data_IF_221989820409
#
_entry.id   IF_221989820409
#
_cell.length_a   1.000
_cell.length_b   1.000
_cell.length_c   1.000
_cell.angle_alpha   90.00
_cell.angle_beta   90.00
_cell.angle_gamma   90.00
#
_symmetry.space_group_name_H-M   'P 1'
#
loop_
_entity.id
_entity.type
_entity.pdbx_description
1 polymer ?
#
# COMPACT_ATOMS: atom_id res chain seq x y z
N UNK A 1 -1.48 -1.64 18.38
CA UNK A 1 -2.15 -1.88 17.33
C UNK A 1 -3.74 -1.95 17.70
N UNK A 2 -4.48 -1.16 16.76
CA UNK A 2 -6.16 -0.75 16.48
C UNK A 2 -6.46 -1.14 15.31
N UNK A 3 -7.15 -2.68 14.99
CA UNK A 3 -7.98 -3.23 13.54
C UNK A 3 -9.24 -3.51 13.80
N UNK A 4 -9.88 -2.68 12.85
CA UNK A 4 -10.99 -2.64 12.77
C UNK A 4 -11.72 -4.04 12.48
N UNK A 5 -12.94 -4.66 12.93
CA UNK A 5 -13.54 -6.12 12.73
C UNK A 5 -14.23 -6.30 11.71
N UNK A 6 -14.26 -5.24 11.10
CA UNK A 6 -14.71 -5.05 9.52
C UNK A 6 -13.82 -4.66 8.17
N UNK A 7 -12.51 -5.15 8.76
CA UNK A 7 -11.30 -4.76 7.99
C UNK A 7 -11.43 -5.95 7.29
N UNK A 8 -10.21 -6.41 6.32
CA UNK A 8 -10.00 -8.00 5.87
C UNK A 8 -8.90 -7.74 5.69
N UNK A 9 -7.92 -8.38 6.71
CA UNK A 9 -6.35 -8.47 7.04
C UNK A 9 -5.74 -10.23 7.22
N UNK A 10 -5.46 -10.42 6.00
CA UNK A 10 -4.62 -11.87 5.79
C UNK A 10 -3.84 -12.28 6.64
N UNK A 11 -3.81 -13.50 7.75
CA UNK A 11 -2.87 -13.27 8.57
C UNK A 11 -1.52 -13.71 8.42
N UNK A 12 -0.90 -13.30 7.37
CA UNK A 12 0.53 -13.68 6.50
C UNK A 12 0.87 -12.10 6.62
N UNK A 13 0.24 -11.13 6.36
CA UNK A 13 0.78 -9.95 6.27
C UNK A 13 1.45 -9.32 7.60
N UNK A 14 2.14 -8.54 7.41
CA UNK A 14 2.97 -8.07 8.04
C UNK A 14 2.93 -6.43 8.78
N UNK A 15 2.29 -6.14 10.15
CA UNK A 15 1.99 -4.82 10.83
C UNK A 15 2.59 -4.64 11.90
N UNK A 16 3.59 -3.42 11.98
CA UNK A 16 3.91 -2.79 13.43
C UNK A 16 3.49 -2.80 14.49
N UNK A 17 4.15 -1.79 15.39
CA UNK A 17 3.63 -1.46 16.27
C UNK A 17 2.44 -0.50 15.86
N UNK A 18 1.72 -0.19 16.83
CA UNK A 18 0.40 1.33 16.64
C UNK A 18 -0.01 0.92 15.60
N UNK A 19 -0.10 0.33 14.55
CA UNK A 19 -0.71 0.51 13.20
C UNK A 19 -2.11 0.35 13.25
N UNK A 20 -3.02 0.96 12.68
CA UNK A 20 -4.18 1.36 12.17
C UNK A 20 -5.00 1.13 10.96
N UNK A 21 -5.67 0.09 11.66
CA UNK A 21 -6.35 -0.65 9.75
C UNK A 21 -8.16 -0.15 10.40
N UNK A 22 -8.85 0.95 9.38
CA UNK A 22 -9.90 1.42 9.62
C UNK A 22 -10.96 -0.06 8.78
N UNK A 23 -12.32 0.57 9.33
CA UNK A 23 -12.74 -0.43 8.59
C UNK A 23 -13.06 -0.59 6.77
N UNK A 24 -13.52 -1.89 6.45
CA UNK A 24 -13.70 -2.06 4.97
C UNK A 24 -12.07 -2.47 4.34
N UNK A 25 -10.88 -1.67 4.65
CA UNK A 25 -9.69 -1.45 4.20
C UNK A 25 -9.43 -3.13 3.74
N UNK A 26 -8.45 -3.43 2.94
CA UNK A 26 -7.95 -4.67 2.43
C UNK A 26 -6.55 -5.17 2.47
N UNK A 27 -6.27 -5.39 3.14
CA UNK A 27 -4.83 -5.67 3.39
C UNK A 27 -4.71 -7.38 3.18
N UNK A 28 -3.41 -7.69 2.11
CA UNK A 28 -3.38 -8.90 1.11
C UNK A 28 -2.05 -9.74 1.71
N UNK A 29 -1.97 -11.19 1.45
CA UNK A 29 -1.22 -11.94 2.60
C UNK A 29 0.57 -11.24 2.29
N UNK A 30 1.23 -10.95 1.35
CA UNK A 30 2.32 -10.08 0.99
C UNK A 30 2.40 -9.01 0.88
N UNK A 31 1.83 -8.03 2.33
CA UNK A 31 1.99 -6.42 2.42
C UNK A 31 2.75 -6.81 3.83
N UNK A 32 3.67 -5.40 4.14
CA UNK A 32 4.61 -4.91 4.75
C UNK A 32 3.88 -3.72 5.60
N UNK A 33 3.55 -3.32 6.86
CA UNK A 33 3.78 -1.45 7.09
C UNK A 33 3.91 -1.61 8.25
N UNK A 34 4.88 -0.42 8.17
CA UNK A 34 5.48 0.03 9.43
C UNK A 34 5.03 0.54 10.71
N UNK A 35 5.61 0.93 11.71
CA UNK A 35 5.08 1.37 12.57
C UNK A 35 4.50 2.79 12.43
N UNK A 36 3.06 3.12 13.41
CA UNK A 36 2.77 4.34 13.20
C UNK A 36 1.70 4.62 12.49
N UNK A 37 1.87 3.61 11.08
CA UNK A 37 1.11 3.70 9.73
C UNK A 37 -0.53 3.66 10.28
N UNK A 38 -1.41 4.87 9.95
CA UNK A 38 -2.91 4.83 9.01
C UNK A 38 -3.11 4.15 7.88
N UNK A 39 -4.15 3.32 7.83
CA UNK A 39 -4.44 2.81 6.63
C UNK A 39 -6.11 2.78 6.84
N UNK A 40 -6.35 4.00 5.75
CA UNK A 40 -7.98 4.84 5.80
C UNK A 40 -8.99 3.44 5.19
N UNK A 41 -10.40 3.62 5.29
CA UNK A 41 -11.48 2.70 5.14
C UNK A 41 -11.19 2.22 3.64
N UNK A 42 -12.07 1.33 2.94
CA UNK A 42 -11.63 1.15 1.86
C UNK A 42 -10.26 1.38 0.99
N UNK A 43 -9.17 1.80 1.79
CA UNK A 43 -8.28 1.17 1.15
C UNK A 43 -7.20 0.16 0.91
N UNK A 44 -6.71 -0.03 -0.40
CA UNK A 44 -6.33 -1.72 -0.71
C UNK A 44 -5.08 -1.67 -0.66
N UNK A 45 -4.31 -2.55 0.26
CA UNK A 45 -2.87 -3.06 0.06
C UNK A 45 -2.71 -4.41 -0.55
N UNK A 46 -2.33 -4.48 -1.76
CA UNK A 46 -2.07 -5.67 -2.22
C UNK A 46 -0.64 -6.39 -2.51
N UNK A 47 -0.87 -7.79 -2.82
CA UNK A 47 0.77 -8.38 -2.62
C UNK A 47 2.10 -7.72 -3.01
N UNK A 48 2.58 -7.60 -2.65
CA UNK A 48 4.26 -7.09 -2.93
C UNK A 48 4.33 -5.73 -2.53
N UNK A 49 3.37 -4.66 -1.54
CA UNK A 49 3.05 -3.69 -1.18
C UNK A 49 4.11 -3.38 0.35
N UNK A 50 4.93 -2.51 0.16
CA UNK A 50 5.87 -2.31 1.51
C UNK A 50 5.48 -0.40 2.00
N UNK A 51 4.77 -0.64 2.56
CA UNK A 51 4.33 0.89 3.32
C UNK A 51 5.43 1.28 5.09
N UNK A 52 5.87 2.17 4.63
CA UNK A 52 6.80 2.47 5.76
C UNK A 52 6.47 3.33 7.23
N UNK A 53 6.91 3.51 7.97
CA UNK A 53 6.35 4.23 9.40
C UNK A 53 5.92 5.37 8.99
N UNK A 54 4.59 5.81 9.99
CA UNK A 54 3.97 7.05 9.71
C UNK A 54 3.45 7.67 8.72
N UNK A 55 2.47 6.37 7.52
CA UNK A 55 2.54 6.63 7.15
C UNK A 55 0.74 7.26 7.29
N UNK A 56 -0.06 8.01 6.14
CA UNK A 56 -1.65 8.31 6.09
C UNK A 56 -1.88 7.59 4.60
N UNK A 57 -2.61 6.63 4.46
CA UNK A 57 -3.10 5.60 3.45
C UNK A 57 -5.06 6.12 3.26
N UNK A 58 -5.40 7.47 2.22
CA UNK A 58 -6.15 7.63 2.19
C UNK A 58 -7.64 6.37 1.81
N UNK A 59 -8.74 7.48 1.81
CA UNK A 59 -10.02 6.16 1.57
C UNK A 59 -9.46 5.89 -0.09
N UNK A 60 -10.07 4.24 -0.39
CA UNK A 60 -9.57 4.15 -1.84
C UNK A 60 -8.48 4.40 -2.84
N UNK A 61 -7.61 4.59 -1.82
CA UNK A 61 -5.88 4.08 -2.30
C UNK A 61 -5.72 2.54 -2.42
N UNK A 62 -5.36 2.48 -3.43
CA UNK A 62 -4.99 1.18 -3.93
C UNK A 62 -3.63 0.66 -4.10
N UNK A 63 -2.43 -0.16 -3.29
CA UNK A 63 -1.19 -0.07 -3.09
C UNK A 63 -0.75 -1.60 -3.83
N UNK A 64 0.19 -1.67 -4.64
CA UNK A 64 1.04 -2.77 -5.25
C UNK A 64 -0.06 -3.65 -6.31
N UNK A 65 -1.34 -2.95 -6.94
CA UNK A 65 -1.46 -3.83 -7.55
C UNK A 65 -0.59 -3.77 -8.95
N UNK A 66 -1.12 -4.86 -9.73
CA UNK A 66 -0.59 -5.44 -10.67
C UNK A 66 -0.08 -4.36 -11.88
N UNK A 67 1.09 -4.44 -12.72
CA UNK A 67 1.50 -3.26 -13.52
C UNK A 67 0.27 -3.40 -14.87
N UNK A 68 -0.02 -1.99 -15.40
CA UNK A 68 -0.91 -2.10 -16.41
C UNK A 68 -0.24 -2.13 -17.75
N UNK A 69 1.21 -2.53 -17.88
CA UNK A 69 2.11 -2.67 -18.73
C UNK A 69 1.65 -4.04 -19.42
N UNK A 70 1.02 -3.91 -20.57
CA UNK A 70 0.98 -5.58 -21.63
C UNK A 70 1.96 -6.61 -21.37
N UNK A 71 3.32 -6.46 -21.27
CA UNK A 71 4.60 -7.28 -21.13
C UNK A 71 4.59 -7.84 -19.42
N UNK A 72 3.81 -7.64 -18.28
CA UNK A 72 3.66 -8.00 -17.59
C UNK A 72 3.01 -9.53 -17.60
N UNK A 73 3.85 -10.37 -17.14
CA UNK A 73 3.72 -11.97 -17.31
C UNK A 73 3.68 -12.61 -16.02
N UNK A 74 3.45 -11.83 -14.55
CA UNK A 74 3.02 -12.55 -13.51
C UNK A 74 4.38 -12.36 -12.27
N UNK A 75 5.89 -12.00 -12.85
CA UNK A 75 6.70 -11.68 -12.27
C UNK A 75 6.88 -11.35 -10.93
N UNK A 76 6.99 -11.31 -9.96
CA UNK A 76 7.47 -10.72 -8.51
C UNK A 76 8.01 -9.35 -8.64
N UNK A 77 7.30 -8.46 -7.91
CA UNK A 77 7.68 -7.30 -8.38
C UNK A 77 7.10 -6.42 -6.78
N UNK A 78 7.16 -5.21 -6.23
CA UNK A 78 7.24 -4.05 -5.11
C UNK A 78 6.49 -3.13 -5.74
N UNK A 79 5.58 -2.32 -4.67
CA UNK A 79 5.26 -1.18 -4.48
C UNK A 79 5.94 -0.66 -3.32
N UNK A 80 6.90 0.35 -3.58
CA UNK A 80 7.97 1.17 -1.86
C UNK A 80 7.24 1.98 -1.63
N UNK A 81 6.39 2.36 -0.35
CA UNK A 81 6.20 3.96 0.23
C UNK A 81 6.92 4.18 1.26
N UNK A 82 7.80 5.11 1.60
CA UNK A 82 8.72 5.70 2.26
C UNK A 82 8.01 6.23 2.79
N UNK A 83 8.60 6.24 4.60
CA UNK A 83 8.04 6.69 5.78
C UNK A 83 7.35 7.94 6.12
N UNK A 84 6.98 8.30 7.08
CA UNK A 84 5.67 9.70 6.93
C UNK A 84 5.44 10.40 5.40
N UNK A 85 5.01 9.37 4.81
CA UNK A 85 3.92 9.74 3.31
C UNK A 85 2.80 9.84 3.49
N UNK A 86 2.14 10.75 2.73
CA UNK A 86 0.84 11.15 2.80
C UNK A 86 -0.08 10.74 1.02
N UNK A 87 -0.62 9.38 1.07
CA UNK A 87 -1.17 9.15 0.02
C UNK A 87 -2.81 9.32 0.29
N UNK A 88 -3.19 10.25 -0.33
CA UNK A 88 -4.55 10.40 -0.50
C UNK A 88 -5.86 9.44 -1.54
N UNK A 89 -6.76 10.14 -1.40
CA UNK A 89 -8.04 9.37 -1.82
C UNK A 89 -7.76 8.84 -2.77
N UNK A 90 -8.41 7.69 -3.51
CA UNK A 90 -8.37 7.05 -5.26
C UNK A 90 -6.57 6.93 -5.62
N UNK A 91 -5.83 7.27 -5.00
CA UNK A 91 -4.53 6.78 -5.82
C UNK A 91 -3.65 5.50 -5.88
N UNK A 92 -3.40 5.68 -6.63
CA UNK A 92 -3.08 4.49 -7.05
C UNK A 92 -1.38 3.87 -7.64
N UNK A 93 -1.09 3.27 -7.01
CA UNK A 93 0.38 2.73 -6.90
C UNK A 93 0.63 1.38 -7.64
N UNK A 94 1.01 1.20 -8.73
CA UNK A 94 1.31 -0.15 -9.14
C UNK A 94 3.00 -0.70 -8.52
N UNK A 95 2.88 -2.08 -8.47
CA UNK A 95 4.29 -2.94 -8.53
C UNK A 95 4.64 -2.67 -9.79
N UNK A 96 6.17 -2.91 -9.58
CA UNK A 96 7.17 -2.86 -11.07
C UNK A 96 7.10 -4.28 -11.85
N UNK A 97 7.66 -4.10 -13.15
CA UNK A 97 7.62 -4.82 -13.97
C UNK A 97 8.97 -5.65 -13.98
N UNK A 98 9.18 -6.76 -14.87
CA UNK A 98 10.91 -7.92 -14.72
C UNK A 98 11.87 -6.52 -15.23
N UNK A 99 11.93 -5.22 -15.49
CA UNK A 99 12.54 -4.19 -15.51
C UNK A 99 13.23 -3.56 -14.92
N UNK A 100 12.76 -3.28 -13.68
CA UNK A 100 13.10 -2.39 -12.16
C UNK A 100 12.70 -3.48 -11.03
N UNK A 101 11.57 -4.26 -10.97
CA UNK A 101 11.26 -5.34 -10.21
C UNK A 101 10.31 -4.26 -8.93
N UNK A 102 10.87 -2.99 -8.87
CA UNK A 102 10.02 -2.17 -8.03
C UNK A 102 9.44 -1.01 -8.13
N UNK A 103 8.31 -0.44 -7.85
CA UNK A 103 7.90 1.11 -7.93
C UNK A 103 7.98 1.92 -6.76
N UNK A 104 8.89 2.83 -6.48
CA UNK A 104 9.46 3.08 -5.10
C UNK A 104 8.57 5.15 -5.01
N UNK A 105 8.42 5.00 -4.11
CA UNK A 105 8.05 6.85 -3.60
C UNK A 105 8.99 6.85 -2.30
N UNK A 106 9.32 8.16 -2.24
CA UNK A 106 10.45 8.62 -1.07
C UNK A 106 9.77 8.47 -0.05
N UNK A 107 10.08 9.06 1.29
CA UNK A 107 10.09 9.40 2.41
C UNK A 107 9.42 10.98 2.06
N UNK A 108 8.19 10.95 2.84
CA UNK A 108 7.54 13.00 3.56
C UNK A 108 6.97 13.08 2.08
N UNK A 109 6.70 12.32 1.35
CA UNK A 109 5.93 12.94 0.16
C UNK A 109 4.64 12.93 0.46
N UNK A 110 3.93 14.04 -0.28
CA UNK A 110 2.16 13.94 -0.51
C UNK A 110 1.62 13.60 -2.18
N UNK A 111 0.94 12.92 -2.08
CA UNK A 111 0.50 12.67 -3.37
C UNK A 111 -0.97 12.97 -3.25
N UNK A 112 -1.77 13.67 -4.00
CA UNK A 112 -3.17 14.12 -4.01
C UNK A 112 -3.91 13.10 -4.40
N UNK A 113 -4.86 12.94 -4.70
CA UNK A 113 -6.15 12.36 -4.94
C UNK A 113 -6.21 12.06 -6.03
N UNK A 114 -6.48 10.80 -6.71
CA UNK A 114 -6.50 10.85 -7.81
C UNK A 114 -5.16 10.48 -8.71
N UNK A 115 -4.04 10.38 -8.06
CA UNK A 115 -2.10 10.67 -8.74
C UNK A 115 -2.46 8.89 -9.06
N UNK A 116 -1.99 8.97 -9.64
CA UNK A 116 -1.64 7.67 -10.72
C UNK A 116 0.20 7.33 -10.82
N UNK A 117 0.88 6.40 -9.69
CA UNK A 117 1.80 6.19 -9.90
C UNK A 117 2.27 4.84 -11.05
N UNK A 118 2.78 4.49 -12.17
CA UNK A 118 2.74 3.22 -13.18
C UNK A 118 3.97 2.52 -12.89
#
# INVERSE_FOLDING_TARGET
MSISKLASVHPDAKLGANVTVEPFATIQADVQVGDGTWIGPNAVLMNGARVGNDCRIFPGAVIAAIPQDLKFAGEYTTAEVGDGTTVRECVTINRGTADRLKTTVGANCLLMAYVHLA
#
